data_IF_950853918149
#
_entry.id   IF_950853918149
#
_cell.length_a   1.000
_cell.length_b   1.000
_cell.length_c   1.000
_cell.angle_alpha   90.00
_cell.angle_beta   90.00
_cell.angle_gamma   90.00
#
_symmetry.space_group_name_H-M   'P 1'
#
loop_
_entity.id
_entity.type
_entity.pdbx_description
1 polymer ?
#
# COMPACT_ATOMS: atom_id res chain seq x y z
N UNK A 1 25.21 19.69 18.50
CA UNK A 1 25.45 19.44 17.13
C UNK A 1 24.13 19.25 16.58
N UNK A 2 23.15 19.49 15.65
CA UNK A 2 22.19 19.50 15.31
C UNK A 2 22.37 17.97 14.20
N UNK A 3 21.64 16.91 14.40
CA UNK A 3 21.85 16.03 13.42
C UNK A 3 21.31 16.44 12.02
N UNK A 4 21.75 16.35 10.87
CA UNK A 4 21.63 16.77 9.92
C UNK A 4 20.97 15.49 9.61
N UNK A 5 19.49 15.81 9.33
CA UNK A 5 18.14 15.06 9.25
C UNK A 5 18.90 14.74 7.57
N UNK A 6 19.21 13.39 7.85
CA UNK A 6 19.65 12.67 6.45
C UNK A 6 18.54 11.86 5.69
N UNK A 7 17.71 12.03 5.26
CA UNK A 7 16.93 11.40 3.97
C UNK A 7 17.89 10.01 3.75
N UNK A 8 16.84 9.26 3.90
CA UNK A 8 17.48 7.72 3.35
C UNK A 8 17.91 8.00 1.57
N UNK A 9 18.51 7.32 1.31
CA UNK A 9 19.06 7.29 -0.50
C UNK A 9 18.16 6.79 -1.32
N UNK A 10 17.84 7.46 -2.48
CA UNK A 10 16.68 6.40 -3.05
C UNK A 10 17.53 5.31 -3.90
N UNK A 11 16.71 4.38 -4.11
CA UNK A 11 17.30 3.31 -4.67
C UNK A 11 16.00 3.00 -6.07
N UNK A 12 16.80 2.10 -6.99
CA UNK A 12 16.06 1.89 -8.06
C UNK A 12 15.68 0.97 -7.85
N UNK A 13 13.86 1.02 -8.67
CA UNK A 13 13.26 -0.05 -8.85
C UNK A 13 12.68 -0.56 -10.44
N UNK A 14 11.56 -1.08 -10.52
CA UNK A 14 10.70 -0.75 -11.71
C UNK A 14 9.24 -1.10 -10.98
N UNK A 15 8.34 -0.40 -11.55
CA UNK A 15 6.70 0.16 -10.90
C UNK A 15 6.24 -0.48 -12.29
N UNK A 16 5.26 -0.84 -11.88
CA UNK A 16 3.86 -0.89 -12.99
C UNK A 16 2.21 0.07 -12.12
N UNK A 17 1.75 1.02 -12.93
CA UNK A 17 0.07 1.29 -13.11
C UNK A 17 -0.14 0.84 -13.48
N UNK A 18 -1.82 0.03 -13.36
CA UNK A 18 -2.61 -0.69 -14.23
C UNK A 18 -4.21 -0.19 -14.08
N UNK A 19 -4.95 0.53 -14.37
CA UNK A 19 -5.99 1.18 -14.40
C UNK A 19 -7.27 0.63 -15.22
N UNK A 20 -8.56 0.54 -14.76
CA UNK A 20 -9.61 0.07 -14.89
C UNK A 20 -10.43 1.31 -14.72
N UNK A 21 -10.99 2.13 -15.99
CA UNK A 21 -12.15 3.23 -15.00
C UNK A 21 -13.46 2.12 -15.20
N UNK A 22 -13.80 1.32 -15.10
CA UNK A 22 -15.00 0.81 -15.11
C UNK A 22 -14.85 -0.60 -14.18
N UNK A 23 -13.82 -0.53 -13.14
CA UNK A 23 -13.34 -1.46 -11.85
C UNK A 23 -14.30 -1.42 -11.30
N UNK A 24 -14.76 -2.54 -10.76
CA UNK A 24 -16.28 -2.43 -9.35
C UNK A 24 -15.14 -3.15 -8.06
N UNK A 25 -16.08 -3.01 -7.58
CA UNK A 25 -15.48 -3.12 -6.20
C UNK A 25 -15.62 -4.65 -5.59
N UNK A 26 -16.27 -5.42 -6.10
CA UNK A 26 -16.47 -6.82 -6.74
C UNK A 26 -14.94 -7.37 -7.39
N UNK A 27 -14.76 -6.43 -8.59
CA UNK A 27 -13.72 -6.96 -9.55
C UNK A 27 -12.28 -6.87 -8.64
N UNK A 28 -12.41 -5.85 -7.25
CA UNK A 28 -11.05 -5.69 -6.86
C UNK A 28 -10.70 -6.22 -6.18
N UNK A 29 -12.18 -7.09 -5.17
CA UNK A 29 -12.03 -7.64 -4.23
C UNK A 29 -12.04 -9.47 -4.93
N UNK A 30 -12.63 -9.95 -5.68
CA UNK A 30 -12.29 -11.13 -6.78
C UNK A 30 -10.62 -11.46 -6.50
N UNK A 31 -9.88 -10.00 -7.42
CA UNK A 31 -8.67 -10.08 -7.69
C UNK A 31 -7.45 -10.54 -6.28
N UNK A 32 -8.06 -9.59 -5.17
CA UNK A 32 -6.90 -10.20 -3.90
C UNK A 32 -7.71 -10.75 -3.11
N UNK A 33 -8.61 -11.72 -3.62
CA UNK A 33 -9.32 -13.15 -2.78
C UNK A 33 -8.24 -14.36 -2.89
N UNK A 34 -7.10 -13.67 -4.12
CA UNK A 34 -6.07 -15.17 -3.88
C UNK A 34 -4.68 -14.45 -3.56
N UNK A 35 -5.03 -13.32 -2.70
CA UNK A 35 -3.43 -12.25 -2.26
C UNK A 35 -3.59 -13.33 -0.79
N UNK A 36 -2.51 -13.84 0.06
CA UNK A 36 -2.55 -14.03 0.54
C UNK A 36 -2.38 -13.67 2.08
N UNK A 37 -1.50 -12.74 2.83
CA UNK A 37 -1.23 -11.64 3.55
C UNK A 37 -1.38 -9.99 2.80
N UNK A 38 -2.57 -9.91 3.21
CA UNK A 38 -2.56 -8.57 2.72
C UNK A 38 -3.59 -7.76 4.17
N UNK A 39 -3.55 -6.47 3.98
CA UNK A 39 -4.06 -5.49 5.09
C UNK A 39 -4.69 -4.38 4.33
N UNK A 40 -5.68 -3.30 4.55
CA UNK A 40 -5.87 -2.33 3.31
C UNK A 40 -6.68 -1.43 4.43
N UNK A 41 -6.94 -0.78 3.96
CA UNK A 41 -7.92 0.85 4.66
C UNK A 41 -9.09 0.54 3.33
N UNK A 42 -10.55 0.97 4.19
CA UNK A 42 -11.96 1.14 3.47
C UNK A 42 -12.31 2.30 4.30
N UNK A 43 -12.29 3.32 3.15
CA UNK A 43 -13.03 4.79 3.78
C UNK A 43 -14.66 4.99 3.45
N UNK A 44 -15.27 4.44 4.53
CA UNK A 44 -17.02 4.32 4.44
C UNK A 44 -17.38 5.72 5.04
N UNK A 45 -18.52 6.04 4.46
CA UNK A 45 -19.24 7.22 5.21
C UNK A 45 -19.48 7.73 6.74
N UNK A 46 -18.83 6.69 7.57
CA UNK A 46 -19.33 7.26 8.97
C UNK A 46 -17.15 7.14 9.36
N UNK A 47 -16.41 6.17 8.61
CA UNK A 47 -14.95 6.56 9.35
C UNK A 47 -14.20 5.71 8.29
N UNK A 48 -13.08 5.71 8.32
CA UNK A 48 -11.63 4.85 7.80
C UNK A 48 -12.11 3.51 8.69
N UNK A 49 -11.52 2.30 8.09
CA UNK A 49 -11.95 0.99 9.03
C UNK A 49 -10.31 0.21 8.19
N UNK A 50 -9.73 -0.20 9.57
CA UNK A 50 -8.77 -1.13 8.94
C UNK A 50 -9.06 -2.48 8.38
N UNK A 51 -8.89 -2.56 7.55
CA UNK A 51 -9.10 -3.88 6.68
C UNK A 51 -7.99 -5.09 6.82
N UNK A 52 -8.55 -5.94 7.34
CA UNK A 52 -7.20 -7.12 7.91
C UNK A 52 -7.68 -8.25 6.94
N UNK A 53 -8.46 -8.99 6.38
CA UNK A 53 -8.71 -9.63 5.96
C UNK A 53 -9.89 -9.54 4.22
N UNK A 54 -9.62 -9.86 3.31
CA UNK A 54 -10.78 -10.02 2.17
C UNK A 54 -11.32 -11.68 2.15
N UNK A 55 -12.72 -11.82 2.40
CA UNK A 55 -13.47 -13.59 2.67
C UNK A 55 -14.63 -13.48 2.09
N UNK A 56 -15.34 -14.65 1.43
CA UNK A 56 -16.87 -14.96 0.69
C UNK A 56 -16.83 -13.37 -0.09
N UNK A 57 -15.56 -12.49 -0.71
CA UNK A 57 -16.10 -11.40 -1.88
C UNK A 57 -16.01 -10.14 -0.87
N UNK A 58 -15.50 -10.34 0.32
CA UNK A 58 -16.62 -9.08 1.49
C UNK A 58 -15.31 -8.60 2.29
N UNK A 59 -15.20 -7.19 2.73
CA UNK A 59 -13.84 -6.64 3.08
C UNK A 59 -14.37 -7.45 4.50
N UNK A 60 -13.26 -7.43 5.32
CA UNK A 60 -13.06 -7.55 6.70
C UNK A 60 -12.42 -6.85 7.85
N UNK A 61 -12.70 -5.72 8.51
CA UNK A 61 -12.03 -4.91 8.90
C UNK A 61 -11.39 -5.59 10.76
N UNK A 62 -10.78 -4.84 11.25
CA UNK A 62 -10.22 -5.62 12.89
C UNK A 62 -11.31 -5.02 13.71
N UNK A 63 -12.72 -4.21 13.49
CA UNK A 63 -13.87 -4.41 14.30
C UNK A 63 -15.02 -4.61 13.94
N UNK A 64 -14.69 -5.85 12.74
CA UNK A 64 -15.94 -6.27 12.30
C UNK A 64 -16.08 -6.01 10.84
N UNK A 65 -17.55 -6.89 10.37
CA UNK A 65 -17.65 -6.59 9.11
C UNK A 65 -17.99 -4.98 8.18
N UNK A 66 -17.49 -4.89 6.80
CA UNK A 66 -17.46 -3.63 6.55
C UNK A 66 -18.80 -3.77 5.67
N UNK A 67 -19.64 -2.69 5.60
CA UNK A 67 -20.69 -2.78 5.10
C UNK A 67 -20.42 -1.65 3.44
N UNK A 68 -20.21 -2.27 2.53
CA UNK A 68 -19.73 -2.24 1.14
C UNK A 68 -20.28 -1.29 0.15
N UNK A 69 -22.01 -1.09 0.94
CA UNK A 69 -22.72 0.20 -0.08
C UNK A 69 -22.31 1.43 0.65
N UNK A 70 -22.18 1.83 1.67
CA UNK A 70 -20.87 2.45 2.77
C UNK A 70 -19.46 2.82 2.11
N UNK A 71 -19.07 1.91 1.46
CA UNK A 71 -17.66 2.08 1.21
C UNK A 71 -17.36 3.13 -0.13
N UNK A 72 -16.88 4.48 -0.56
CA UNK A 72 -16.36 5.31 -1.64
C UNK A 72 -15.26 5.18 -1.80
N UNK A 73 -14.30 4.40 -0.94
CA UNK A 73 -12.53 4.17 -1.81
C UNK A 73 -12.15 3.48 -0.85
N UNK A 74 -11.54 2.50 -1.06
CA UNK A 74 -10.53 1.50 -0.61
C UNK A 74 -9.65 1.40 -1.40
N UNK A 75 -8.23 0.98 -0.43
CA UNK A 75 -7.14 0.03 -0.74
C UNK A 75 -6.49 -0.89 -0.18
N UNK A 76 -6.36 -2.05 -0.95
CA UNK A 76 -5.55 -2.80 -0.35
C UNK A 76 -4.40 -3.21 -0.88
N UNK A 77 -3.26 -3.59 -0.04
CA UNK A 77 -1.61 -4.22 -0.53
C UNK A 77 -1.56 -5.53 0.37
N UNK A 78 -0.96 -6.21 -0.53
CA UNK A 78 -0.40 -7.26 -0.24
C UNK A 78 0.33 -6.91 1.13
N UNK A 79 0.72 -7.76 2.12
CA UNK A 79 1.42 -7.22 3.23
C UNK A 79 3.12 -8.00 2.85
N UNK A 80 4.31 -7.15 2.71
CA UNK A 80 5.36 -7.82 2.63
C UNK A 80 6.62 -7.49 3.68
N UNK A 81 6.25 -8.27 4.62
CA UNK A 81 7.05 -8.28 5.86
C UNK A 81 8.80 -8.78 5.42
N UNK A 82 9.80 -7.39 5.74
CA UNK A 82 11.22 -7.90 5.21
C UNK A 82 11.37 -9.70 5.68
N UNK A 83 12.09 -10.29 4.52
CA UNK A 83 12.98 -9.49 4.11
C UNK A 83 12.98 -9.27 2.54
N UNK A 84 13.63 -8.06 1.55
CA UNK A 84 13.25 -7.73 0.64
C UNK A 84 13.08 -8.83 -0.55
N UNK A 85 11.91 -9.53 -1.28
CA UNK A 85 11.18 -10.65 -2.01
C UNK A 85 11.22 -9.15 -3.63
N UNK A 86 11.42 -10.03 -4.40
CA UNK A 86 11.33 -9.21 -6.07
C UNK A 86 10.05 -8.10 -5.88
N UNK A 87 9.09 -8.54 -5.00
CA UNK A 87 7.77 -7.35 -4.97
C UNK A 87 8.23 -6.91 -3.87
N UNK A 88 8.77 -5.63 -4.26
CA UNK A 88 8.84 -4.40 -2.45
C UNK A 88 7.62 -3.73 -2.45
N UNK A 89 6.30 -3.46 -3.10
CA UNK A 89 5.28 -3.71 -2.68
C UNK A 89 4.01 -3.74 -3.88
N UNK A 90 2.82 -4.12 -3.46
CA UNK A 90 1.69 -4.30 -4.57
C UNK A 90 0.45 -4.25 -3.90
N UNK A 91 -0.17 -3.37 -4.39
CA UNK A 91 -1.81 -2.84 -3.90
C UNK A 91 -2.31 -2.12 -5.47
N UNK A 92 -3.75 -2.39 -4.31
CA UNK A 92 -4.91 -2.30 -5.28
C UNK A 92 -5.82 -1.23 -4.87
N UNK A 93 -6.37 -0.31 -5.78
CA UNK A 93 -7.21 0.60 -5.11
C UNK A 93 -8.49 0.71 -5.94
N UNK A 94 -9.55 1.12 -5.82
CA UNK A 94 -10.92 0.83 -5.75
C UNK A 94 -11.53 2.53 -5.55
N UNK A 95 -12.14 3.16 -6.52
CA UNK A 95 -12.91 4.24 -5.93
C UNK A 95 -14.44 4.86 -6.58
N UNK A 96 -15.19 4.92 -5.93
CA UNK A 96 -16.93 4.82 -6.38
C UNK A 96 -16.31 5.51 -7.51
N UNK A 97 -17.23 5.47 -8.46
CA UNK A 97 -17.61 5.92 -9.43
C UNK A 97 -16.36 6.53 -10.72
N UNK A 98 -14.84 6.05 -10.13
CA UNK A 98 -13.59 5.88 -10.67
C UNK A 98 -12.95 5.19 -11.38
N UNK A 99 -13.48 3.87 -10.58
CA UNK A 99 -13.07 2.30 -11.34
C UNK A 99 -11.90 2.09 -10.29
N UNK A 100 -10.86 1.03 -10.80
CA UNK A 100 -9.88 0.50 -10.00
C UNK A 100 -8.04 0.46 -10.40
N UNK A 101 -7.15 0.85 -9.31
CA UNK A 101 -5.75 0.73 -10.30
C UNK A 101 -5.40 -0.67 -9.39
N UNK A 102 -4.22 -0.83 -9.85
CA UNK A 102 -3.62 -2.35 -9.20
C UNK A 102 -2.02 -1.65 -9.66
N UNK A 103 -0.94 -1.44 -8.73
CA UNK A 103 0.30 -0.70 -8.60
C UNK A 103 1.08 -1.91 -7.95
N UNK A 104 2.37 -2.15 -8.57
CA UNK A 104 3.24 -2.83 -8.16
C UNK A 104 4.77 -2.39 -8.39
N UNK A 105 5.19 -2.60 -7.43
CA UNK A 105 7.32 -2.11 -7.57
C UNK A 105 7.77 -3.33 -6.88
N UNK A 106 8.67 -3.79 -7.70
CA UNK A 106 9.70 -4.71 -7.51
C UNK A 106 11.10 -3.94 -7.32
N UNK A 107 11.87 -4.71 -7.06
CA UNK A 107 13.11 -4.64 -6.82
C UNK A 107 13.60 -5.02 -8.43
N UNK A 108 14.92 -4.31 -8.72
CA UNK A 108 15.60 -4.44 -10.13
C UNK A 108 16.41 -5.39 -9.94
N UNK A 109 16.03 -6.74 -10.89
CA UNK A 109 16.89 -7.37 -11.70
C UNK A 109 16.98 -7.63 -12.84
N UNK A 110 18.34 -8.35 -12.79
CA UNK A 110 19.13 -8.57 -14.25
C UNK A 110 17.46 -9.23 -15.14
N UNK A 111 17.76 -9.05 -16.15
CA UNK A 111 16.49 -9.90 -17.37
C UNK A 111 15.09 -9.74 -17.00
N UNK A 112 14.76 -8.51 -15.84
CA UNK A 112 13.08 -8.19 -15.77
C UNK A 112 12.79 -7.22 -16.77
N UNK A 113 11.51 -8.02 -17.39
CA UNK A 113 10.74 -7.40 -18.19
C UNK A 113 9.43 -7.05 -17.84
N UNK A 114 9.07 -5.58 -18.05
CA UNK A 114 8.07 -5.02 -17.89
C UNK A 114 7.66 -4.02 -16.82
N UNK A 115 6.70 -3.03 -16.85
CA UNK A 115 7.20 -2.10 -15.65
C UNK A 115 7.79 -0.72 -16.11
N UNK A 116 8.11 0.59 -15.94
CA UNK A 116 8.73 1.45 -16.22
C UNK A 116 9.70 1.74 -15.21
N UNK A 117 10.80 2.44 -15.05
CA UNK A 117 11.83 2.17 -14.21
C UNK A 117 11.31 3.34 -13.36
N UNK A 118 11.64 3.35 -12.28
CA UNK A 118 11.49 4.58 -11.06
C UNK A 118 12.95 4.26 -9.36
N UNK A 119 12.56 5.04 -8.92
CA UNK A 119 12.98 5.08 -8.01
C UNK A 119 12.24 4.97 -6.64
N UNK A 120 12.58 4.67 -5.32
CA UNK A 120 11.97 4.00 -4.64
C UNK A 120 12.55 4.48 -2.93
N UNK A 121 12.22 4.70 -2.28
CA UNK A 121 12.24 5.01 -0.76
C UNK A 121 11.34 3.95 0.17
N UNK A 122 12.07 3.72 1.16
CA UNK A 122 11.17 3.26 2.20
C UNK A 122 10.65 4.24 3.50
N UNK A 123 9.65 3.97 4.19
CA UNK A 123 8.95 5.12 4.67
C UNK A 123 8.04 4.48 6.02
N UNK A 124 7.95 5.05 6.94
CA UNK A 124 7.02 4.63 8.13
C UNK A 124 7.10 5.33 8.87
N UNK A 125 5.59 5.06 9.45
CA UNK A 125 4.28 5.87 10.52
C UNK A 125 4.82 5.02 11.43
N UNK A 126 4.48 6.03 12.58
CA UNK A 126 3.76 5.64 14.22
C UNK A 126 2.20 5.12 13.88
N UNK A 127 1.78 3.99 14.23
CA UNK A 127 0.50 3.96 14.73
C UNK A 127 0.00 4.54 15.82
N UNK A 128 -0.97 4.95 15.72
CA UNK A 128 -1.66 4.93 17.27
C UNK A 128 -2.08 3.98 18.16
N UNK A 129 -1.03 4.52 19.40
CA UNK A 129 -1.37 3.38 20.55
C UNK A 129 0.24 3.22 20.86
N UNK A 130 1.27 3.13 19.62
CA UNK A 130 2.47 2.98 19.58
C UNK A 130 3.66 3.42 20.90
N UNK A 131 4.27 2.80 21.98
CA UNK A 131 4.50 3.08 23.12
C UNK A 131 6.15 2.76 22.76
N UNK A 132 6.74 4.05 23.38
CA UNK A 132 8.49 4.02 23.08
C UNK A 132 8.95 2.59 23.67
N UNK A 133 10.28 2.27 23.16
CA UNK A 133 11.12 2.41 21.96
C UNK A 133 10.48 2.76 20.82
N UNK A 134 9.05 2.28 20.57
CA UNK A 134 8.73 2.03 18.46
C UNK A 134 9.92 1.22 17.94
N UNK A 135 9.99 0.00 18.68
CA UNK A 135 11.10 -0.73 17.83
C UNK A 135 10.30 -1.91 17.81
N UNK A 136 8.63 -2.21 17.86
CA UNK A 136 8.58 -3.23 17.64
C UNK A 136 7.69 -2.97 16.16
N UNK A 137 7.38 -4.01 15.13
CA UNK A 137 6.72 -4.28 14.06
C UNK A 137 5.36 -3.61 14.19
N UNK A 138 4.36 -3.60 14.62
CA UNK A 138 3.56 -3.45 15.33
C UNK A 138 3.42 -1.79 15.42
N UNK A 139 3.79 -1.32 15.71
CA UNK A 139 4.05 0.50 16.38
C UNK A 139 4.35 1.10 15.18
N UNK A 140 4.59 0.42 13.97
CA UNK A 140 5.10 1.33 12.55
C UNK A 140 4.16 0.90 11.57
N UNK A 141 3.23 1.38 11.08
CA UNK A 141 2.88 0.86 9.26
C UNK A 141 4.55 1.27 8.80
N UNK A 142 4.61 0.24 7.65
CA UNK A 142 5.50 0.99 6.64
C UNK A 142 4.89 0.98 5.47
N UNK A 143 5.77 1.59 4.47
CA UNK A 143 5.53 2.31 3.10
C UNK A 143 6.64 2.40 2.19
N UNK A 144 6.08 2.41 0.87
CA UNK A 144 7.63 2.91 -0.02
C UNK A 144 6.94 4.25 -1.11
N UNK A 145 7.84 4.77 -0.99
CA UNK A 145 7.22 5.72 -1.67
C UNK A 145 8.18 6.09 -2.88
N UNK A 146 6.98 6.01 -4.20
CA UNK A 146 7.79 5.93 -5.39
C UNK A 146 8.00 7.46 -5.80
N UNK A 147 9.23 7.34 -6.90
CA UNK A 147 9.46 8.51 -7.35
C UNK A 147 10.19 8.04 -9.46
N UNK A 148 10.04 9.34 -10.22
CA UNK A 148 9.78 8.92 -11.51
C UNK A 148 10.59 10.23 -12.00
N UNK A 149 10.86 9.88 -13.05
CA UNK A 149 11.91 11.30 -13.94
C UNK A 149 10.35 11.76 -14.40
N UNK A 150 10.45 13.69 -14.32
CA UNK A 150 9.80 14.20 -15.17
C UNK A 150 10.11 14.54 -16.52
N UNK A 151 9.36 15.74 -17.05
CA UNK A 151 10.06 15.42 -18.82
C UNK A 151 11.30 16.02 -18.65
N UNK A 152 10.92 16.73 -17.62
CA UNK A 152 12.90 17.90 -17.61
C UNK A 152 13.61 17.02 -16.75
N UNK A 153 13.66 16.04 -16.07
CA UNK A 153 14.88 15.32 -16.12
C UNK A 153 14.78 15.55 -14.54
N UNK A 154 13.68 16.21 -13.84
CA UNK A 154 13.70 16.37 -12.09
C UNK A 154 12.73 15.01 -11.94
N UNK A 155 13.86 14.06 -10.76
CA UNK A 155 12.69 13.50 -9.78
C UNK A 155 11.44 13.95 -9.12
N UNK A 156 10.66 13.43 -9.72
CA UNK A 156 9.08 14.05 -9.13
C UNK A 156 8.45 12.46 -7.77
N UNK A 157 7.92 13.12 -6.69
CA UNK A 157 7.06 11.97 -6.05
C UNK A 157 6.02 11.43 -6.51
N UNK A 158 5.87 10.16 -7.15
CA UNK A 158 4.84 10.10 -7.92
C UNK A 158 3.58 8.86 -6.81
N UNK A 159 4.10 8.84 -6.11
CA UNK A 159 2.75 7.22 -5.39
C UNK A 159 3.71 7.43 -4.02
N UNK A 160 2.68 6.65 -3.32
CA UNK A 160 3.06 6.03 -1.75
C UNK A 160 2.01 4.53 -1.61
N UNK A 161 2.87 3.48 -1.33
CA UNK A 161 2.16 1.81 -1.56
C UNK A 161 2.71 1.87 0.10
N UNK A 162 1.64 1.13 0.92
CA UNK A 162 1.09 0.58 1.85
C UNK A 162 1.97 -0.70 2.15
N UNK A 163 2.69 -0.97 2.90
CA UNK A 163 3.08 -2.77 3.22
C UNK A 163 3.25 -2.90 4.53
N UNK A 164 3.32 -2.70 5.21
CA UNK A 164 3.33 -3.03 7.04
C UNK A 164 1.17 -3.54 6.96
N UNK A 165 1.27 -3.92 8.05
CA UNK A 165 0.24 -4.79 8.73
C UNK A 165 -0.51 -3.61 10.21
N UNK A 166 -1.76 -3.08 10.06
CA UNK A 166 -2.23 -2.67 11.10
C UNK A 166 -2.05 -2.95 12.34
N UNK A 167 -1.22 -2.35 13.50
CA UNK A 167 -0.85 -2.86 15.14
C UNK A 167 -2.60 -3.21 15.64
N UNK A 168 -2.71 -4.24 16.33
CA UNK A 168 -3.84 -4.05 17.74
C UNK A 168 -4.43 -2.58 17.85
N UNK A 169 -5.21 -2.71 17.02
CA UNK A 169 -6.20 -1.64 17.91
C UNK A 169 -6.86 -1.72 18.82
N UNK A 170 -5.92 -1.47 20.11
CA UNK A 170 -6.80 -1.65 21.42
C UNK A 170 -7.81 -0.46 21.49
N UNK A 171 -9.15 -0.87 21.63
CA UNK A 171 -10.55 -0.54 21.34
C UNK A 171 -10.68 0.91 21.67
#
# INVERSE_FOLDING_TARGET
MAETLTMPPLKKAMWSCSSDGNGTLDGLLAKVASVGSLAGVAYTTARARAITSVSDGRLRASDGAVEEGTVYEVRIWKTCPPPDGPVLAHEWRWLNGSGSAEITVWAMTEGRSGGESCWYRKNAYLQHGATEPFNKPEDTMTSIEIFTDSEYGNTVFTDELMTGTWGPSNG
#
